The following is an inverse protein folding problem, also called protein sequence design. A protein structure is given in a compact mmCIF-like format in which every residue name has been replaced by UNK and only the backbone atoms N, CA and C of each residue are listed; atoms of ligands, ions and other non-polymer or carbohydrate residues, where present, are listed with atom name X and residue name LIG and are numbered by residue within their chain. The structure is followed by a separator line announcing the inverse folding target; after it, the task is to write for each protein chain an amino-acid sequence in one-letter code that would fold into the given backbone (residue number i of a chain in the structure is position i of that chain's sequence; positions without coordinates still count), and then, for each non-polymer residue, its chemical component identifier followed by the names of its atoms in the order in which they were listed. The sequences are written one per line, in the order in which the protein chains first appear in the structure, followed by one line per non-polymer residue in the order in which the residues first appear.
data_IF_723102375779
#
_entry.id   IF_723102375779
#
_cell.length_a   1.000
_cell.length_b   1.000
_cell.length_c   1.000
_cell.angle_alpha   90.00
_cell.angle_beta   90.00
_cell.angle_gamma   90.00
#
_symmetry.space_group_name_H-M   'P 1'
#
loop_
_entity.id
_entity.type
_entity.pdbx_description
1 polymer ?
#
# COMPACT_ATOMS: atom_id res chain seq x y z
N UNK A 1 28.95 20.20 9.30
CA UNK A 1 29.27 18.94 9.02
C UNK A 1 28.57 17.68 8.97
N UNK A 2 27.18 18.26 8.51
CA UNK A 2 25.89 17.09 8.70
C UNK A 2 25.27 17.18 7.30
N UNK A 3 25.70 18.02 6.29
CA UNK A 3 24.91 17.78 5.00
C UNK A 3 25.23 16.40 4.17
N UNK A 4 26.48 16.37 4.13
CA UNK A 4 27.17 15.03 3.48
C UNK A 4 26.43 13.69 3.99
N UNK A 5 26.56 13.57 5.07
CA UNK A 5 25.65 12.23 5.77
C UNK A 5 24.20 12.33 5.67
N UNK A 6 23.50 13.30 5.59
CA UNK A 6 22.26 13.36 4.65
C UNK A 6 21.77 12.56 3.84
N UNK A 7 22.46 12.92 2.59
CA UNK A 7 22.55 12.51 1.57
C UNK A 7 22.98 11.22 0.97
N UNK A 8 23.91 10.83 2.08
CA UNK A 8 24.49 9.09 2.02
C UNK A 8 23.42 7.88 2.59
N UNK A 9 22.59 8.84 3.57
CA UNK A 9 21.81 7.78 4.12
C UNK A 9 20.24 7.65 3.39
N UNK A 10 20.00 8.94 2.75
CA UNK A 10 19.09 8.95 1.62
C UNK A 10 19.26 8.27 0.51
N UNK A 11 21.00 8.08 -0.05
CA UNK A 11 21.05 7.32 -0.88
C UNK A 11 20.96 5.94 -0.59
N UNK A 12 20.94 5.70 0.23
CA UNK A 12 21.72 4.30 1.04
C UNK A 12 20.59 3.30 0.96
N UNK A 13 19.12 4.11 1.86
CA UNK A 13 17.90 3.66 1.48
C UNK A 13 17.34 3.73 0.22
N UNK A 14 17.69 4.47 -0.63
CA UNK A 14 17.21 4.29 -2.16
C UNK A 14 17.96 3.04 -2.62
N UNK A 15 19.15 2.83 -2.50
CA UNK A 15 19.70 1.55 -2.90
C UNK A 15 19.09 0.56 -2.53
N UNK A 16 18.27 0.67 -0.97
CA UNK A 16 18.05 -0.66 -0.17
C UNK A 16 17.00 -0.87 -0.74
N UNK A 17 16.01 -0.09 -1.20
CA UNK A 17 14.76 -0.04 -2.03
C UNK A 17 14.53 -0.88 -3.13
N UNK A 18 15.86 -0.25 -4.55
CA UNK A 18 16.00 -0.65 -5.54
C UNK A 18 16.85 -2.49 -5.54
N UNK A 19 16.78 -2.83 -4.52
CA UNK A 19 17.70 -4.18 -4.52
C UNK A 19 16.27 -4.74 -4.38
N UNK A 20 15.40 -4.66 -3.56
CA UNK A 20 13.96 -5.34 -2.90
C UNK A 20 13.35 -5.20 -4.67
N UNK A 21 13.06 -3.84 -5.23
CA UNK A 21 12.47 -4.11 -6.10
C UNK A 21 12.79 -5.37 -7.90
N UNK A 22 14.48 -5.10 -7.53
CA UNK A 22 15.31 -5.70 -8.41
C UNK A 22 14.96 -7.80 -7.77
N UNK A 23 14.85 -8.27 -6.79
CA UNK A 23 14.72 -9.23 -6.05
C UNK A 23 12.77 -9.93 -6.07
N UNK A 24 11.98 -8.98 -6.33
CA UNK A 24 10.63 -8.52 -6.57
C UNK A 24 10.22 -9.61 -8.39
N UNK A 25 11.42 -8.64 -8.89
CA UNK A 25 11.42 -8.89 -10.66
C UNK A 25 11.46 -10.74 -10.42
N UNK A 26 12.69 -10.97 -10.22
CA UNK A 26 12.46 -12.88 -11.06
C UNK A 26 11.25 -13.35 -10.08
N UNK A 27 11.01 -13.34 -8.96
CA UNK A 27 9.67 -13.75 -8.15
C UNK A 27 8.39 -13.34 -9.15
N UNK A 28 8.19 -12.55 -9.58
CA UNK A 28 6.81 -12.38 -10.12
C UNK A 28 7.39 -12.93 -11.74
N UNK A 29 8.24 -12.98 -12.09
CA UNK A 29 8.45 -13.61 -13.35
C UNK A 29 8.31 -14.81 -13.53
N UNK A 30 8.85 -15.61 -12.34
CA UNK A 30 8.80 -16.95 -12.17
C UNK A 30 7.54 -17.40 -12.34
N UNK A 31 7.06 -16.89 -11.11
CA UNK A 31 5.39 -17.33 -10.95
C UNK A 31 3.96 -17.04 -12.08
N UNK A 32 3.87 -18.40 -12.05
CA UNK A 32 2.95 -18.90 -13.37
C UNK A 32 1.44 -19.15 -12.50
N UNK A 33 1.68 -19.14 -11.67
CA UNK A 33 -0.04 -19.37 -10.79
C UNK A 33 -0.09 -18.74 -10.13
N UNK A 34 -1.76 -18.17 -9.98
CA UNK A 34 -2.24 -17.29 -9.15
C UNK A 34 -2.80 -18.22 -7.48
N UNK A 35 -2.67 -19.49 -7.10
CA UNK A 35 -2.84 -19.85 -6.44
C UNK A 35 -2.16 -19.43 -4.97
N UNK A 36 -2.87 -18.73 -3.95
CA UNK A 36 -2.66 -18.08 -3.12
C UNK A 36 -1.83 -16.32 -3.16
N UNK A 37 -2.35 -16.03 -4.28
CA UNK A 37 -2.47 -14.46 -4.34
C UNK A 37 -3.77 -14.04 -4.44
N UNK A 38 -4.23 -12.70 -3.62
CA UNK A 38 -5.22 -12.17 -3.50
C UNK A 38 -5.37 -11.43 -4.66
N UNK A 39 -5.98 -11.51 -5.57
CA UNK A 39 -6.37 -10.91 -6.77
C UNK A 39 -7.08 -8.93 -6.81
N UNK A 40 -7.78 -8.69 -5.71
CA UNK A 40 -8.20 -7.83 -5.19
C UNK A 40 -6.67 -7.31 -4.31
N UNK A 41 -6.19 -7.98 -3.97
CA UNK A 41 -5.26 -7.32 -2.82
C UNK A 41 -3.84 -6.64 -3.72
N UNK A 42 -3.74 -7.65 -4.60
CA UNK A 42 -2.86 -7.21 -5.73
C UNK A 42 -3.35 -5.85 -6.45
N UNK A 43 -4.67 -5.92 -6.89
CA UNK A 43 -4.81 -4.76 -7.77
C UNK A 43 -4.74 -3.62 -6.96
N UNK A 44 -4.71 -3.51 -5.41
CA UNK A 44 -4.43 -2.44 -4.75
C UNK A 44 -3.48 -1.75 -4.33
N UNK A 45 -2.49 -2.78 -4.39
CA UNK A 45 -0.74 -2.89 -4.53
C UNK A 45 -0.42 -2.30 -5.98
N UNK A 46 -1.45 -2.76 -7.12
CA UNK A 46 -0.51 -1.98 -8.32
C UNK A 46 -1.17 -0.71 -8.26
N UNK A 47 -2.60 -0.52 -7.85
CA UNK A 47 -3.12 0.73 -7.77
C UNK A 47 -1.95 1.66 -7.01
N UNK A 48 -1.40 1.33 -6.10
CA UNK A 48 -0.68 2.30 -5.15
C UNK A 48 0.75 2.69 -5.75
N UNK A 49 1.35 1.46 -6.17
CA UNK A 49 2.33 1.86 -7.08
C UNK A 49 2.45 2.89 -8.01
N UNK A 50 1.19 2.90 -8.61
CA UNK A 50 1.24 3.59 -10.65
C UNK A 50 0.50 4.88 -9.55
N UNK A 51 -0.14 4.99 -8.68
CA UNK A 51 -0.38 6.44 -7.73
C UNK A 51 0.86 7.56 -7.63
N UNK A 52 1.42 6.27 -6.58
CA UNK A 52 2.92 7.07 -6.36
C UNK A 52 3.77 7.52 -7.37
N UNK A 53 3.72 6.46 -8.51
CA UNK A 53 4.61 6.78 -9.76
C UNK A 53 3.71 7.77 -10.56
N UNK A 54 2.30 7.92 -10.48
CA UNK A 54 1.67 9.50 -11.09
C UNK A 54 2.19 10.82 -10.19
N UNK A 55 2.08 10.47 -8.51
CA UNK A 55 2.45 11.83 -7.74
C UNK A 55 4.22 12.09 -7.94
N UNK A 56 4.93 11.03 -8.03
CA UNK A 56 6.18 12.08 -8.03
C UNK A 56 6.39 12.24 -9.67
N UNK A 57 5.83 11.76 -11.06
CA UNK A 57 5.78 12.81 -12.28
C UNK A 57 5.18 14.04 -11.74
N UNK A 58 4.30 14.39 -11.31
CA UNK A 58 3.42 15.65 -10.99
C UNK A 58 4.73 16.42 -10.41
N UNK A 59 5.39 15.69 -9.71
CA UNK A 59 6.37 16.33 -8.56
C UNK A 59 7.63 17.13 -9.35
N UNK A 60 8.15 15.74 -10.24
CA UNK A 60 8.94 16.66 -11.02
C UNK A 60 8.84 17.33 -12.13
N UNK A 61 7.49 17.11 -12.83
CA UNK A 61 7.08 17.92 -14.14
C UNK A 61 6.63 19.64 -13.18
N UNK A 62 6.25 19.66 -11.98
CA UNK A 62 6.11 21.23 -11.30
C UNK A 62 7.71 21.96 -11.04
N UNK A 63 8.64 20.80 -10.32
CA UNK A 63 9.52 21.21 -10.17
C UNK A 63 10.65 21.84 -11.05
N UNK A 64 10.93 20.99 -12.18
CA UNK A 64 12.09 21.44 -13.36
C UNK A 64 11.87 22.47 -14.62
N UNK A 65 12.23 23.69 -14.75
CA UNK A 65 12.85 24.49 -15.95
C UNK A 65 13.06 23.86 -16.86
N UNK A 66 12.74 24.49 -18.30
CA UNK A 66 12.85 23.68 -19.70
C UNK A 66 14.14 23.83 -19.73
N UNK A 67 15.43 24.15 -19.48
CA UNK A 67 16.88 24.26 -19.76
C UNK A 67 17.70 23.10 -19.86
N UNK A 68 17.82 22.33 -18.20
CA UNK A 68 18.26 21.31 -17.85
C UNK A 68 17.84 20.05 -18.62
N UNK A 69 16.67 19.88 -19.03
CA UNK A 69 15.77 19.13 -19.36
C UNK A 69 15.98 18.05 -19.91
N UNK A 70 16.97 17.64 -21.07
CA UNK A 70 17.50 16.37 -21.91
C UNK A 70 18.12 15.33 -20.42
N UNK A 71 18.95 15.35 -20.14
CA UNK A 71 19.40 14.72 -19.17
C UNK A 71 18.23 14.55 -17.99
N UNK A 72 17.43 15.11 -17.32
CA UNK A 72 17.00 14.81 -16.48
C UNK A 72 15.51 14.47 -16.52
N UNK A 73 14.80 14.13 -17.73
CA UNK A 73 13.82 13.71 -18.89
C UNK A 73 14.24 12.39 -18.66
N UNK A 74 15.79 12.02 -19.46
CA UNK A 74 16.12 10.23 -19.37
C UNK A 74 16.23 9.92 -18.10
N UNK A 75 16.56 10.56 -17.06
CA UNK A 75 16.27 9.92 -15.74
C UNK A 75 14.99 9.76 -15.46
N UNK A 76 14.24 10.53 -15.20
CA UNK A 76 12.69 10.48 -15.07
C UNK A 76 12.17 9.08 -15.86
N UNK A 77 12.53 9.08 -17.09
CA UNK A 77 12.01 8.15 -18.05
C UNK A 77 12.37 6.88 -17.81
N UNK A 78 13.67 6.96 -17.70
CA UNK A 78 14.04 5.60 -17.74
C UNK A 78 13.81 4.99 -16.05
N UNK A 79 13.44 5.65 -14.62
CA UNK A 79 13.35 5.16 -13.36
C UNK A 79 11.74 4.91 -13.71
N UNK A 80 11.03 5.94 -14.39
CA UNK A 80 9.35 5.41 -14.53
C UNK A 80 9.79 3.71 -15.33
N UNK A 81 9.63 4.00 -16.22
CA UNK A 81 9.86 2.39 -17.16
C UNK A 81 10.37 1.54 -16.32
N UNK A 82 11.45 1.25 -15.88
CA UNK A 82 11.76 0.18 -14.50
C UNK A 82 11.31 0.35 -13.28
N UNK A 83 10.18 1.25 -13.09
CA UNK A 83 8.80 1.18 -11.81
C UNK A 83 7.93 0.66 -12.43
N UNK A 84 7.84 0.61 -13.63
CA UNK A 84 6.29 0.05 -14.33
C UNK A 84 6.43 -1.83 -14.94
N UNK A 85 7.95 -1.98 -14.84
CA UNK A 85 8.15 -3.47 -14.92
C UNK A 85 7.28 -4.42 -14.09
N UNK A 86 7.44 -3.99 -12.67
CA UNK A 86 6.75 -4.99 -11.91
C UNK A 86 5.26 -4.94 -11.34
N UNK A 87 4.67 -3.70 -12.11
CA UNK A 87 2.99 -3.57 -11.86
C UNK A 87 3.06 -4.32 -12.97
N UNK A 88 3.95 -4.33 -14.51
CA UNK A 88 3.13 -5.25 -15.72
C UNK A 88 3.15 -6.24 -15.45
N UNK A 89 4.22 -6.62 -15.10
CA UNK A 89 4.62 -8.70 -14.58
C UNK A 89 3.08 -9.34 -13.55
N UNK A 90 3.00 -7.76 -12.32
CA UNK A 90 2.19 -8.24 -11.55
C UNK A 90 0.90 -8.53 -12.12
N UNK A 91 0.61 -7.82 -12.89
CA UNK A 91 -1.03 -7.32 -13.51
C UNK A 91 -1.33 -9.29 -14.70
N UNK A 92 0.29 -9.02 -15.43
CA UNK A 92 0.22 -10.07 -16.61
C UNK A 92 0.03 -11.56 -15.24
N UNK A 93 0.31 -11.57 -14.49
CA UNK A 93 0.10 -12.83 -13.34
C UNK A 93 -1.08 -12.86 -13.07
N UNK A 94 -1.70 -12.08 -12.38
CA UNK A 94 -3.04 -11.76 -12.13
C UNK A 94 -4.15 -12.27 -12.92
N UNK A 95 -3.95 -11.17 -14.33
CA UNK A 95 -4.92 -12.03 -15.44
C UNK A 95 -4.85 -13.09 -15.83
N UNK A 96 -4.17 -13.54 -15.77
CA UNK A 96 -3.25 -15.16 -16.16
C UNK A 96 -2.93 -14.39 -17.73
N UNK A 97 -2.46 -13.61 -17.84
CA UNK A 97 -2.22 -13.18 -19.42
C UNK A 97 -1.20 -13.85 -19.79
N UNK A 98 -1.61 -14.46 -21.11
CA UNK A 98 0.03 -15.26 -21.90
C UNK A 98 0.23 -14.12 -22.99
N UNK A 99 1.33 -13.01 -23.27
CA UNK A 99 1.71 -13.18 -24.29
C UNK A 99 2.28 -14.03 -25.39
N UNK A 100 1.57 -14.50 -26.97
CA UNK A 100 1.81 -15.06 -27.46
C UNK A 100 1.79 -14.22 -28.72
N UNK A 101 2.00 -14.70 -29.93
CA UNK A 101 2.12 -14.65 -31.50
C UNK A 101 1.32 -15.60 -32.38
N UNK A 102 0.15 -14.75 -33.08
CA UNK A 102 -0.65 -15.85 -33.86
C UNK A 102 -0.31 -14.60 -35.44
N UNK A 103 0.58 -15.63 -35.99
CA UNK A 103 1.34 -14.88 -37.10
C UNK A 103 2.61 -14.28 -36.73
N UNK A 104 1.82 -12.78 -37.13
CA UNK A 104 3.25 -11.50 -37.63
C UNK A 104 2.42 -10.82 -36.48
N UNK A 105 1.40 -10.36 -35.70
CA UNK A 105 0.55 -9.65 -34.11
C UNK A 105 0.86 -10.22 -32.82
N UNK A 106 1.26 -9.58 -31.93
CA UNK A 106 1.13 -9.85 -30.74
C UNK A 106 -0.52 -10.41 -30.33
N UNK A 107 -0.68 -11.44 -29.93
CA UNK A 107 -1.57 -11.99 -29.02
C UNK A 107 -1.80 -12.00 -27.72
N UNK A 108 -2.66 -11.66 -26.98
CA UNK A 108 -2.96 -11.40 -25.31
C UNK A 108 -3.73 -12.41 -25.80
N UNK A 109 -3.53 -13.89 -25.20
CA UNK A 109 -4.48 -14.66 -24.63
C UNK A 109 -4.48 -15.13 -23.35
N UNK A 110 -6.00 -15.85 -22.58
CA UNK A 110 -5.98 -15.65 -21.53
C UNK A 110 -6.06 -17.44 -20.93
N UNK A 111 -4.65 -17.76 -19.56
CA UNK A 111 -5.31 -18.83 -19.53
C UNK A 111 -6.55 -19.59 -19.10
N UNK A 112 -6.36 -20.51 -19.22
CA UNK A 112 -7.80 -21.12 -18.14
C UNK A 112 -7.54 -21.71 -16.87
N UNK A 113 -8.09 -21.16 -15.70
CA UNK A 113 -7.91 -21.37 -14.45
C UNK A 113 -8.14 -22.94 -13.99
N UNK A 114 -7.31 -23.01 -13.24
CA UNK A 114 -6.88 -24.29 -12.81
C UNK A 114 -7.97 -24.50 -11.21
N UNK A 115 -8.06 -25.74 -10.93
CA UNK A 115 -9.05 -26.42 -9.71
C UNK A 115 -8.24 -25.42 -8.66
N UNK A 116 -7.41 -25.23 -8.32
CA UNK A 116 -7.12 -24.61 -7.31
C UNK A 116 -6.74 -23.22 -7.21
N UNK A 117 -6.43 -22.52 -8.13
CA UNK A 117 -6.84 -21.24 -8.70
C UNK A 117 -8.16 -21.14 -8.21
N UNK A 118 -9.66 -21.63 -8.56
CA UNK A 118 -10.81 -21.27 -8.79
C UNK A 118 -10.96 -21.53 -7.08
N UNK A 119 -10.07 -21.91 -6.52
CA UNK A 119 -10.43 -22.67 -4.42
C UNK A 119 -9.75 -21.07 -4.33
N UNK A 120 -8.55 -20.93 -4.45
CA UNK A 120 -8.44 -19.30 -3.95
C UNK A 120 -8.91 -18.19 -4.51
N UNK A 121 -9.57 -17.87 -5.48
CA UNK A 121 -10.25 -16.72 -5.93
C UNK A 121 -11.33 -17.00 -5.20
N UNK A 122 -12.06 -18.27 -5.08
CA UNK A 122 -13.49 -18.34 -4.20
C UNK A 122 -13.15 -17.86 -2.87
N UNK A 123 -12.24 -18.21 -2.26
CA UNK A 123 -11.76 -17.62 -0.78
C UNK A 123 -11.77 -17.09 -0.45
N UNK A 124 -10.85 -15.19 -1.66
CA UNK A 124 -10.53 -14.45 -2.29
C UNK A 124 -11.77 -13.29 -2.00
N UNK A 125 -12.95 -14.16 -2.57
CA UNK A 125 -14.57 -13.67 -3.33
C UNK A 125 -15.07 -13.12 -1.79
N UNK A 126 -15.01 -14.17 -0.82
CA UNK A 126 -15.65 -13.92 0.44
C UNK A 126 -15.38 -12.81 1.06
N UNK A 127 -14.26 -11.74 0.85
CA UNK A 127 -14.55 -11.04 1.24
C UNK A 127 -14.65 -9.37 0.24
N UNK A 128 -16.12 -8.72 0.40
CA UNK A 128 -16.79 -8.25 -0.47
C UNK A 128 -15.56 -6.91 -0.78
N UNK A 129 -15.29 -6.80 -2.12
CA UNK A 129 -14.37 -5.37 -2.30
C UNK A 129 -14.59 -4.10 -1.57
N UNK A 130 -15.80 -3.91 -1.52
CA UNK A 130 -16.50 -2.79 -0.65
C UNK A 130 -15.52 -2.80 0.52
N UNK A 131 -15.58 -4.09 1.32
CA UNK A 131 -15.57 -3.43 2.65
C UNK A 131 -13.76 -3.83 2.96
N UNK A 132 -12.77 -3.79 1.22
CA UNK A 132 -11.47 -3.81 1.16
C UNK A 132 -11.09 -2.34 0.68
N UNK A 133 -12.07 -1.83 -0.27
CA UNK A 133 -12.17 0.02 -0.83
C UNK A 133 -12.59 1.10 0.63
N UNK A 134 -13.30 0.55 1.87
CA UNK A 134 -13.90 0.90 2.92
C UNK A 134 -12.51 0.93 3.60
N UNK A 135 -11.70 -0.10 3.85
CA UNK A 135 -10.75 0.18 5.05
C UNK A 135 -9.14 0.98 4.09
N UNK A 136 -9.56 0.87 2.80
CA UNK A 136 -8.34 1.85 2.61
C UNK A 136 -8.58 2.74 2.06
N UNK A 137 -10.06 3.69 2.26
CA UNK A 137 -10.53 4.73 2.51
C UNK A 137 -10.27 5.50 3.71
N UNK A 138 -10.79 4.60 4.84
CA UNK A 138 -10.22 4.62 6.43
C UNK A 138 -8.97 4.56 6.87
N UNK A 139 -8.23 3.95 5.78
CA UNK A 139 -6.68 3.86 6.78
C UNK A 139 -6.11 5.46 6.19
N UNK A 140 -6.73 5.66 4.54
CA UNK A 140 -6.55 7.01 4.14
C UNK A 140 -6.58 8.50 4.94
N UNK A 141 -8.06 8.09 5.34
CA UNK A 141 -8.67 9.07 6.27
C UNK A 141 -7.81 9.37 7.36
N UNK A 142 -7.48 7.95 7.88
CA UNK A 142 -6.66 7.76 9.06
C UNK A 142 -5.37 8.42 9.01
N UNK A 143 -4.34 8.29 8.09
CA UNK A 143 -3.03 9.55 7.46
C UNK A 143 -3.23 10.49 7.47
N UNK A 144 -4.61 11.11 6.93
CA UNK A 144 -4.85 12.45 6.40
C UNK A 144 -4.83 13.32 7.68
N UNK A 145 -6.00 12.88 8.72
CA UNK A 145 -6.36 13.30 9.98
C UNK A 145 -5.56 13.08 10.88
N UNK A 146 -5.27 12.04 10.99
CA UNK A 146 -4.77 11.60 12.68
C UNK A 146 -3.53 12.16 12.48
N UNK A 147 -2.90 12.84 10.90
CA UNK A 147 -1.73 13.48 11.11
C UNK A 147 -0.10 12.02 11.47
N UNK A 148 -0.54 10.86 11.45
CA UNK A 148 -0.13 9.57 11.68
C UNK A 148 1.36 10.24 10.83
N UNK A 149 2.38 10.55 10.46
CA UNK A 149 3.41 10.76 9.47
C UNK A 149 4.18 11.90 10.43
N UNK A 150 3.41 13.07 11.47
CA UNK A 150 4.02 13.74 12.04
C UNK A 150 4.12 13.23 13.18
N UNK A 151 4.28 11.73 13.68
CA UNK A 151 4.47 11.29 14.93
C UNK A 151 5.55 10.87 14.82
N UNK A 152 6.75 11.57 15.34
CA UNK A 152 8.33 11.02 15.23
C UNK A 152 8.38 10.76 16.63
N UNK A 153 8.70 9.17 16.80
CA UNK A 153 9.50 8.60 17.70
C UNK A 153 10.63 9.19 18.26
N UNK A 154 11.38 9.58 17.39
CA UNK A 154 12.70 10.23 17.44
C UNK A 154 12.47 11.63 17.62
N UNK A 155 12.92 12.56 19.12
CA UNK A 155 12.82 13.82 18.72
C UNK A 155 13.51 14.21 17.46
N UNK A 156 12.68 15.35 16.99
CA UNK A 156 13.39 16.08 15.83
C UNK A 156 14.68 16.68 16.20
N UNK A 157 15.87 16.07 15.87
CA UNK A 157 17.07 17.18 16.47
C UNK A 157 17.02 17.81 15.39
N UNK A 158 17.41 19.79 16.18
CA UNK A 158 17.24 21.04 15.84
C UNK A 158 16.70 21.89 14.61
N UNK A 159 15.78 22.37 14.59
CA UNK A 159 15.01 23.04 13.50
C UNK A 159 16.47 23.18 12.30
N UNK A 160 16.69 22.40 11.33
CA UNK A 160 17.28 22.78 9.81
C UNK A 160 16.65 23.52 9.76
N UNK A 161 16.85 24.78 9.22
CA UNK A 161 15.86 25.52 8.13
C UNK A 161 15.67 24.94 6.89
N UNK A 162 14.70 23.99 6.66
CA UNK A 162 14.33 23.28 5.46
C UNK A 162 14.05 24.46 4.76
N UNK A 163 14.20 25.05 3.20
CA UNK A 163 13.62 26.32 2.52
C UNK A 163 12.62 25.95 2.90
N UNK A 164 11.87 26.64 2.90
CA UNK A 164 10.22 26.90 3.00
C UNK A 164 9.65 25.94 1.91
N UNK A 165 9.69 24.47 2.34
CA UNK A 165 9.06 23.62 1.26
C UNK A 165 7.98 24.30 0.76
N UNK A 166 7.85 23.68 -0.94
CA UNK A 166 6.89 24.83 -1.09
C UNK A 166 5.60 23.89 -0.84
N UNK A 167 5.24 25.24 -0.50
CA UNK A 167 3.53 24.42 -0.13
C UNK A 167 2.36 24.67 -0.33
N UNK A 168 2.79 24.73 -2.15
CA UNK A 168 1.82 24.72 -3.52
C UNK A 168 1.44 23.53 -3.81
N UNK A 169 1.75 22.07 -3.37
CA UNK A 169 0.22 21.20 -3.35
C UNK A 169 -0.57 21.41 -2.84
N UNK A 170 -1.41 21.34 -3.72
CA UNK A 170 -3.26 21.66 -3.30
C UNK A 170 -3.22 20.35 -2.62
N UNK A 171 -4.38 20.50 -1.58
CA UNK A 171 -5.15 19.37 -1.21
C UNK A 171 -5.61 18.14 -1.64
N UNK A 172 -5.89 18.10 -2.83
CA UNK A 172 -6.01 16.77 -3.73
C UNK A 172 -4.40 16.28 -3.60
N UNK A 173 -3.67 16.79 -3.80
CA UNK A 173 -2.03 15.97 -3.99
C UNK A 173 -1.88 15.23 -2.48
N UNK A 174 -1.83 16.34 -1.60
CA UNK A 174 -1.77 15.96 0.05
C UNK A 174 -2.80 14.92 0.05
N UNK A 175 -4.05 14.55 -0.56
CA UNK A 175 -4.81 13.16 0.22
C UNK A 175 -4.11 12.22 -0.59
N UNK A 176 -4.22 12.23 -2.26
CA UNK A 176 -3.50 11.23 -2.45
C UNK A 176 -2.38 10.81 -2.47
N UNK A 177 -1.38 11.27 -2.16
CA UNK A 177 -0.04 11.05 -1.26
C UNK A 177 0.14 9.92 0.06
N UNK A 178 -1.51 10.60 0.66
CA UNK A 178 -2.03 9.25 2.01
C UNK A 178 -2.35 8.48 1.22
N UNK A 179 -3.25 8.51 0.22
CA UNK A 179 -3.72 7.27 -0.31
C UNK A 179 -2.99 6.07 -0.74
N UNK A 180 -1.76 6.12 -1.38
CA UNK A 180 -1.14 5.39 -2.16
C UNK A 180 -0.68 4.45 -0.69
N UNK A 181 -0.25 4.97 0.12
CA UNK A 181 0.32 4.14 1.41
C UNK A 181 -0.85 3.06 1.58
N UNK A 182 -1.82 3.57 1.94
CA UNK A 182 -3.51 3.06 2.26
C UNK A 182 -3.58 1.80 1.47
N UNK A 183 -3.63 2.39 0.10
CA UNK A 183 -4.08 1.18 -0.85
C UNK A 183 -2.88 -0.05 -0.47
N UNK A 184 -1.60 0.79 -0.38
CA UNK A 184 -0.72 -0.60 -0.37
C UNK A 184 -0.90 -1.58 0.89
N UNK A 185 -1.14 -0.85 2.21
CA UNK A 185 -1.69 -1.90 3.36
C UNK A 185 -3.11 -2.35 3.34
N UNK A 186 -3.30 -2.28 2.59
CA UNK A 186 -5.13 -2.66 2.32
C UNK A 186 -4.87 -3.86 1.65
N UNK A 187 -4.18 -3.60 0.65
CA UNK A 187 -3.71 -4.87 -0.20
C UNK A 187 -3.47 -5.61 0.23
N UNK A 188 -1.51 -5.65 1.28
CA UNK A 188 -1.25 -6.64 2.04
C UNK A 188 -2.69 -7.16 3.29
N UNK A 189 -2.88 -6.76 3.86
CA UNK A 189 -4.24 -6.59 4.64
C UNK A 189 -4.97 -8.40 4.19
N UNK A 190 -5.54 -7.73 2.74
CA UNK A 190 -6.27 -8.73 1.65
C UNK A 190 -5.69 -10.11 1.19
N UNK A 191 -3.72 -10.23 1.38
CA UNK A 191 -3.22 -10.64 0.92
C UNK A 191 -3.13 -11.88 2.20
N UNK A 192 -3.26 -11.05 3.42
CA UNK A 192 -2.70 -12.01 5.12
C UNK A 192 -4.11 -12.63 4.96
N UNK A 193 -5.73 -11.80 4.82
CA UNK A 193 -6.66 -12.22 5.12
C UNK A 193 -6.55 -13.45 4.19
N UNK A 194 -6.54 -13.77 2.92
CA UNK A 194 -6.07 -14.67 2.27
C UNK A 194 -5.51 -16.13 2.61
N UNK A 195 -4.41 -15.82 2.95
CA UNK A 195 -2.95 -16.45 3.50
C UNK A 195 -4.15 -17.44 4.50
N UNK A 196 -4.81 -16.57 5.34
CA UNK A 196 -4.97 -17.01 6.77
C UNK A 196 -6.17 -18.29 6.34
N UNK A 197 -7.15 -18.03 5.37
CA UNK A 197 -8.06 -18.57 5.13
C UNK A 197 -8.25 -19.72 3.75
N UNK A 198 -6.39 -19.72 3.37
CA UNK A 198 -6.21 -20.69 2.87
C UNK A 198 -5.59 -22.02 3.59
N UNK A 199 -4.88 -21.59 4.56
CA UNK A 199 -3.91 -22.46 5.18
C UNK A 199 -2.96 -23.04 4.51
N UNK A 200 -2.26 -22.29 3.72
CA UNK A 200 -1.29 -22.06 2.95
C UNK A 200 0.18 -21.88 3.53
N UNK A 201 1.15 -22.02 3.56
CA UNK A 201 2.70 -22.39 3.89
C UNK A 201 3.05 -20.47 5.10
N UNK A 202 2.53 -19.59 4.67
CA UNK A 202 2.39 -18.38 5.64
C UNK A 202 1.39 -18.49 6.82
N UNK A 203 0.34 -19.54 6.61
CA UNK A 203 -0.67 -19.46 7.09
C UNK A 203 -0.45 -21.09 8.15
N UNK A 204 0.26 -21.82 8.06
CA UNK A 204 0.57 -22.98 8.86
C UNK A 204 1.85 -22.70 9.87
N UNK A 205 2.94 -21.53 9.01
CA UNK A 205 3.70 -21.57 10.03
C UNK A 205 3.51 -19.93 10.87
N UNK A 206 3.21 -19.96 11.83
CA UNK A 206 3.20 -19.27 13.07
C UNK A 206 4.46 -17.94 12.91
N UNK A 207 4.89 -18.26 11.79
CA UNK A 207 6.10 -17.34 11.61
C UNK A 207 5.36 -16.33 10.79
N UNK A 208 5.05 -15.11 10.90
CA UNK A 208 5.98 -13.83 11.24
C UNK A 208 5.20 -12.54 11.89
N UNK A 209 4.09 -13.05 12.53
CA UNK A 209 3.44 -11.54 13.35
C UNK A 209 4.36 -10.73 13.82
N UNK A 210 5.29 -11.36 14.86
CA UNK A 210 6.56 -10.75 15.50
C UNK A 210 7.47 -9.65 14.01
N UNK A 211 7.63 -9.52 13.11
CA UNK A 211 8.79 -9.88 12.23
C UNK A 211 7.94 -8.20 11.43
N UNK A 212 6.56 -8.45 11.15
CA UNK A 212 5.82 -7.29 10.49
C UNK A 212 5.17 -6.00 11.48
N UNK A 213 4.91 -6.64 12.64
CA UNK A 213 4.61 -5.12 13.65
C UNK A 213 6.07 -4.89 13.73
N UNK A 214 7.67 -5.33 13.62
CA UNK A 214 8.92 -4.25 13.23
C UNK A 214 9.12 -3.24 11.87
N UNK A 215 8.22 -4.40 10.92
CA UNK A 215 8.37 -3.25 9.67
C UNK A 215 7.45 -2.35 9.20
N UNK A 216 6.52 -2.38 9.75
CA UNK A 216 5.09 -1.64 10.08
C UNK A 216 4.85 -0.76 11.02
N UNK A 217 5.63 -1.16 12.51
CA UNK A 217 5.16 -0.89 13.85
C UNK A 217 6.75 -0.31 14.24
N UNK A 218 7.59 0.26 13.71
CA UNK A 218 8.68 1.16 14.70
C UNK A 218 8.63 2.00 15.78
N UNK A 219 6.94 2.37 14.95
CA UNK A 219 6.29 3.42 15.99
C UNK A 219 5.72 3.13 16.78
N UNK A 220 4.56 2.05 16.48
CA UNK A 220 3.31 1.71 16.97
C UNK A 220 3.56 0.46 18.51
N UNK A 221 4.41 -0.27 17.82
CA UNK A 221 4.58 -1.66 18.57
C UNK A 221 5.40 -0.98 20.16
N UNK A 222 5.91 0.32 20.34
CA UNK A 222 5.84 0.53 21.86
C UNK A 222 4.40 1.40 22.76
N UNK A 223 3.67 1.47 21.91
CA UNK A 223 1.91 1.94 22.57
C UNK A 223 1.34 0.56 23.09
N UNK A 224 1.38 -0.48 23.04
CA UNK A 224 0.39 -1.50 23.48
C UNK A 224 0.70 -3.17 24.12
N UNK A 225 1.30 -3.13 25.23
CA UNK A 225 2.02 -4.27 25.69
C UNK A 225 0.95 -5.07 26.50
N UNK A 226 -0.31 -4.55 25.98
CA UNK A 226 -1.56 -6.10 26.29
C UNK A 226 -2.11 -6.49 26.22
N UNK A 227 -1.52 -6.78 24.90
CA UNK A 227 -2.39 -7.54 23.42
C UNK A 227 -2.11 -8.88 23.62
N UNK A 228 -2.72 -9.87 24.36
CA UNK A 228 -2.03 -11.09 24.41
C UNK A 228 -3.19 -12.18 23.95
N UNK A 229 -3.97 -12.34 23.48
CA UNK A 229 -5.00 -13.00 22.49
C UNK A 229 -5.43 -12.49 21.59
N UNK A 230 -5.54 -13.37 20.22
CA UNK A 230 -6.22 -12.76 18.72
C UNK A 230 -7.52 -13.04 19.29
N UNK A 231 -8.55 -11.89 19.74
CA UNK A 231 -10.47 -12.34 19.10
C UNK A 231 -9.98 -11.37 17.46
N UNK A 232 -9.95 -12.18 16.59
CA UNK A 232 -9.71 -11.39 15.24
C UNK A 232 -9.44 -10.58 14.63
N UNK A 233 -8.26 -10.69 13.98
CA UNK A 233 -7.56 -9.34 13.19
C UNK A 233 -8.41 -8.20 13.04
N UNK A 234 -9.76 -8.89 12.41
CA UNK A 234 -10.62 -8.17 11.84
C UNK A 234 -11.34 -6.93 12.89
N UNK A 235 -11.13 -7.44 14.33
CA UNK A 235 -11.93 -6.84 15.44
C UNK A 235 -10.62 -5.59 15.97
N UNK A 236 -9.48 -6.20 15.64
CA UNK A 236 -8.50 -5.36 16.18
C UNK A 236 -8.31 -4.62 15.01
N UNK A 237 -8.54 -4.15 13.97
CA UNK A 237 -8.74 -3.53 12.76
C UNK A 237 -10.07 -2.27 12.95
N UNK A 238 -10.93 -2.85 13.22
CA UNK A 238 -12.34 -1.73 14.01
C UNK A 238 -12.26 -1.58 15.08
N UNK A 239 -11.35 -1.82 16.15
CA UNK A 239 -11.13 -1.34 17.41
C UNK A 239 -10.09 0.28 17.06
N UNK A 240 -9.27 -0.39 16.36
CA UNK A 240 -8.07 0.49 15.54
C UNK A 240 -9.10 1.91 15.13
N UNK A 241 -9.91 1.56 14.13
CA UNK A 241 -10.58 2.78 13.31
C UNK A 241 -11.60 3.04 13.83
N UNK A 242 -12.29 2.58 14.83
CA UNK A 242 -13.40 3.06 16.05
C UNK A 242 -12.52 4.04 16.88
N UNK A 243 -11.07 3.68 17.52
CA UNK A 243 -10.37 4.50 18.43
C UNK A 243 -10.11 5.95 17.60
N UNK A 244 -9.02 5.98 16.32
CA UNK A 244 -9.25 6.89 15.57
C UNK A 244 -10.41 7.75 15.26
N UNK A 245 -11.58 7.34 15.01
CA UNK A 245 -12.51 8.25 14.67
C UNK A 245 -13.35 8.81 15.58
N UNK A 246 -13.05 8.18 16.71
CA UNK A 246 -13.31 8.71 18.20
C UNK A 246 -12.62 9.81 18.68
N UNK A 247 -11.08 9.76 18.34
CA UNK A 247 -10.35 10.43 18.39
C UNK A 247 -10.85 11.94 17.47
N UNK A 248 -11.40 11.92 16.65
CA UNK A 248 -11.90 13.18 15.80
C UNK A 248 -12.44 14.21 16.82
N UNK A 249 -12.02 15.41 16.66
CA UNK A 249 -13.03 16.53 17.40
C UNK A 249 -13.90 16.37 16.31
N UNK A 250 -15.17 15.81 16.13
CA UNK A 250 -16.11 16.06 16.06
C UNK A 250 -16.83 17.08 16.48
N UNK A 251 -16.43 18.50 15.73
CA UNK A 251 -17.37 19.78 15.90
C UNK A 251 -18.77 19.26 16.08
N UNK A 252 -19.49 19.49 16.66
CA UNK A 252 -20.84 19.46 17.00
C UNK A 252 -21.56 19.23 15.98
N UNK A 253 -21.98 18.18 15.47
CA UNK A 253 -23.26 17.53 14.99
C UNK A 253 -24.29 17.36 16.33
N UNK A 254 -24.79 17.71 16.42
CA UNK A 254 -25.87 17.48 17.48
C UNK A 254 -26.72 16.48 16.83
N UNK A 255 -26.47 15.24 16.21
CA UNK A 255 -27.40 13.74 16.35
C UNK A 255 -28.21 13.41 17.40
N UNK A 256 -29.37 13.41 17.07
CA UNK A 256 -30.30 13.18 18.21
C UNK A 256 -30.93 11.81 18.61
N UNK A 257 -31.20 11.41 19.46
CA UNK A 257 -31.10 9.78 20.43
C UNK A 257 -32.10 9.16 19.70
N UNK A 258 -32.80 9.01 18.48
CA UNK A 258 -33.59 7.96 17.67
C UNK A 258 -33.36 7.43 16.65
N UNK A 259 -31.92 6.81 16.68
CA UNK A 259 -31.41 5.81 15.33
C UNK A 259 -31.55 4.75 16.72
N UNK A 260 -31.08 4.65 17.45
CA UNK A 260 -30.98 3.33 18.71
C UNK A 260 -31.58 2.33 18.80
N UNK A 261 -33.11 2.71 18.15
CA UNK A 261 -34.09 1.56 18.56
C UNK A 261 -34.32 0.61 16.88
N UNK A 262 -34.27 0.81 15.78
CA UNK A 262 -33.92 0.17 14.84
C UNK A 262 -32.81 -0.97 14.25
N UNK A 263 -31.88 -1.04 15.24
CA UNK A 263 -30.88 -2.24 15.36
C UNK A 263 -31.24 -3.29 16.34
N UNK A 264 -32.52 -3.41 16.91
CA UNK A 264 -33.02 -4.46 17.84
C UNK A 264 -33.76 -5.81 17.07
N UNK A 265 -34.61 -5.45 15.78
CA UNK A 265 -35.51 -6.32 15.63
C UNK A 265 -35.04 -6.79 14.51
N UNK A 266 -33.88 -7.70 14.08
CA UNK A 266 -33.57 -8.93 13.09
C UNK A 266 -31.87 -9.46 13.76
#
# INVERSE_FOLDING_TARGET
MTSTHADELASMLYGCGIVGDLLLLPYWWTRLSTVGISSSGAFLFIGSILLELLLFFSDQFYRYNLDERDRQNFVVLFTVTVMLIPPAIMLRTILRAEFGWENWYPTVTRSPATHQERRSERVDRETSWLVKLAIAVGVALAFHFGKLYDIHIIAPYSPIDCPPDAEQHGAVYNFLSRLGPSLHLTGDISQYILNHRLKSFGGQYRATENTWVCRIHGPLASLCPRFRRPKGVLQLLVCGLVLVCSRLPLAHVVAGPHIWQILRQK
#
